data_IF_659730487611
#
_entry.id   IF_659730487611
#
_cell.length_a   1.000
_cell.length_b   1.000
_cell.length_c   1.000
_cell.angle_alpha   90.00
_cell.angle_beta   90.00
_cell.angle_gamma   90.00
#
_symmetry.space_group_name_H-M   'P 1'
#
loop_
_entity.id
_entity.type
_entity.pdbx_description
1 polymer ?
#
# COMPACT_ATOMS: atom_id res chain seq x y z
N UNK A 1 13.94 46.76 9.24
CA UNK A 1 12.41 47.27 9.05
C UNK A 1 11.55 47.60 10.31
N UNK A 2 11.77 47.16 11.68
CA UNK A 2 10.66 47.54 12.84
C UNK A 2 11.23 49.13 13.00
N UNK A 3 12.34 49.36 13.31
CA UNK A 3 12.81 50.57 13.61
C UNK A 3 12.70 51.75 12.97
N UNK A 4 12.26 51.66 11.14
CA UNK A 4 11.41 52.50 10.84
C UNK A 4 9.88 52.45 10.83
N UNK A 5 8.91 52.21 11.54
CA UNK A 5 7.70 51.84 11.48
C UNK A 5 7.54 52.83 12.85
N UNK A 6 8.01 52.76 13.61
CA UNK A 6 8.05 53.84 15.24
C UNK A 6 7.96 55.35 14.62
N UNK A 7 7.82 55.49 12.99
CA UNK A 7 8.42 57.59 13.24
C UNK A 7 7.53 57.68 11.83
N UNK A 8 6.24 56.72 11.43
CA UNK A 8 5.51 56.40 10.66
C UNK A 8 4.07 57.05 10.99
N UNK A 9 3.52 57.79 10.55
CA UNK A 9 2.11 58.46 10.87
C UNK A 9 0.83 57.20 11.03
N UNK A 10 0.20 57.15 12.18
CA UNK A 10 -0.66 56.24 12.62
C UNK A 10 -1.33 55.19 11.31
N UNK A 11 -1.80 56.24 10.57
CA UNK A 11 -2.40 55.62 9.49
C UNK A 11 -1.71 54.92 8.48
N UNK A 12 -0.74 55.37 7.84
CA UNK A 12 0.82 54.77 7.37
C UNK A 12 1.05 53.32 7.91
N UNK A 13 1.47 53.22 9.48
CA UNK A 13 1.56 52.35 9.93
C UNK A 13 0.80 51.16 10.14
N UNK A 14 -0.61 50.93 9.74
CA UNK A 14 -1.86 50.44 9.95
C UNK A 14 -1.81 49.94 8.63
N UNK A 15 -1.53 50.70 7.45
CA UNK A 15 -1.69 50.22 5.90
C UNK A 15 -0.90 49.15 5.64
N UNK A 16 0.59 49.49 6.00
CA UNK A 16 1.91 48.99 6.25
C UNK A 16 1.83 47.34 6.68
N UNK A 17 0.98 47.49 8.29
CA UNK A 17 0.92 46.39 8.89
C UNK A 17 -0.32 45.45 8.48
N UNK A 18 -1.31 45.81 7.87
CA UNK A 18 -2.01 45.29 7.10
C UNK A 18 -1.77 44.73 6.06
N UNK A 19 -0.88 45.49 4.65
CA UNK A 19 -0.01 44.93 3.88
C UNK A 19 1.02 43.67 4.00
N UNK A 20 1.51 43.68 5.30
CA UNK A 20 2.37 42.68 5.73
C UNK A 20 1.36 41.61 6.27
N UNK A 21 0.35 41.85 6.90
CA UNK A 21 -0.14 40.22 7.73
C UNK A 21 -0.91 39.82 6.15
N UNK A 22 -1.55 40.61 4.95
CA UNK A 22 -2.10 39.67 3.88
C UNK A 22 -0.74 38.94 3.28
N UNK A 23 0.25 40.10 3.08
CA UNK A 23 1.19 39.16 2.56
C UNK A 23 1.79 38.18 3.13
N UNK A 24 1.60 38.01 4.90
CA UNK A 24 2.28 36.52 4.89
C UNK A 24 1.26 35.50 5.25
N UNK A 25 -0.21 35.75 4.89
CA UNK A 25 -1.01 34.98 4.94
C UNK A 25 -1.64 34.14 3.40
N UNK A 26 -1.19 35.50 2.39
CA UNK A 26 -1.44 35.01 1.15
C UNK A 26 -1.08 33.72 0.33
N UNK A 27 0.36 33.77 1.08
CA UNK A 27 0.63 32.42 0.43
C UNK A 27 0.54 30.85 1.41
N UNK A 28 0.60 30.90 2.28
CA UNK A 28 -0.36 29.78 3.16
C UNK A 28 -1.86 29.71 2.70
N UNK A 29 -2.71 30.58 2.77
CA UNK A 29 -3.73 30.55 2.79
C UNK A 29 -3.89 29.87 1.15
N UNK A 30 -3.48 30.31 -0.19
CA UNK A 30 -3.68 29.76 -1.41
C UNK A 30 -3.07 28.49 -1.31
N UNK A 31 -2.03 28.20 -1.12
CA UNK A 31 -1.42 26.56 -0.99
C UNK A 31 -2.19 26.02 -0.35
N UNK A 32 -2.88 26.41 1.04
CA UNK A 32 -3.99 25.03 1.67
C UNK A 32 -5.65 24.92 0.54
N UNK A 33 -5.42 26.45 0.16
CA UNK A 33 -6.81 26.35 -0.74
C UNK A 33 -6.28 25.33 -2.19
N UNK A 34 -5.46 25.62 -2.77
CA UNK A 34 -4.81 24.68 -3.73
C UNK A 34 -4.63 22.75 -3.66
N UNK A 35 -4.52 22.52 -2.43
CA UNK A 35 -4.14 21.58 -1.63
C UNK A 35 -5.33 20.65 -1.55
N UNK A 36 -6.52 21.40 -0.70
CA UNK A 36 -7.79 21.36 -0.40
C UNK A 36 -8.56 21.20 -1.73
N UNK A 37 -7.99 21.43 -2.94
CA UNK A 37 -8.64 21.36 -4.32
C UNK A 37 -8.52 19.92 -5.31
N UNK A 38 -7.26 19.65 -4.99
CA UNK A 38 -6.47 19.14 -5.83
C UNK A 38 -6.81 17.83 -5.37
N UNK A 39 -6.87 16.18 -5.68
CA UNK A 39 -6.90 15.24 -5.24
C UNK A 39 -5.57 14.83 -5.11
N UNK A 40 -5.47 13.74 -4.71
CA UNK A 40 -3.88 13.36 -3.81
C UNK A 40 -4.04 11.75 -3.81
N UNK A 41 -3.57 11.46 -4.09
CA UNK A 41 -2.96 9.73 -4.07
C UNK A 41 -1.71 9.13 -3.51
N UNK A 42 -1.85 8.13 -3.09
CA UNK A 42 -0.35 7.72 -2.15
C UNK A 42 -0.93 7.47 -0.77
N UNK A 43 0.39 6.69 -0.54
CA UNK A 43 0.70 6.19 1.48
C UNK A 43 0.71 7.58 1.76
N UNK A 44 1.53 8.80 1.45
CA UNK A 44 2.32 9.35 2.01
C UNK A 44 1.47 11.04 1.49
N UNK A 45 0.81 11.27 2.36
CA UNK A 45 -0.03 12.67 1.91
C UNK A 45 1.25 13.60 1.73
N UNK A 46 0.85 14.42 0.33
CA UNK A 46 1.56 15.52 0.15
C UNK A 46 0.38 16.71 0.00
N UNK A 47 1.44 17.62 0.66
CA UNK A 47 0.24 19.65 0.23
C UNK A 47 0.62 20.11 -0.75
N UNK A 48 -0.02 21.27 -1.35
CA UNK A 48 -0.10 21.81 -2.48
C UNK A 48 -0.30 21.41 -3.78
N UNK A 49 -0.21 22.29 -5.00
CA UNK A 49 -0.28 22.11 -6.37
C UNK A 49 -0.12 20.67 -6.98
N UNK A 50 -1.03 20.48 -7.69
CA UNK A 50 -0.42 18.86 -8.39
C UNK A 50 0.79 19.21 -9.56
N UNK A 51 1.73 18.39 -9.23
CA UNK A 51 3.03 18.58 -9.97
C UNK A 51 4.30 18.70 -8.91
N UNK A 52 4.24 19.15 -7.92
CA UNK A 52 5.21 19.14 -6.76
C UNK A 52 5.86 17.90 -6.42
N UNK A 53 6.92 17.61 -7.09
CA UNK A 53 7.58 16.21 -6.86
C UNK A 53 7.53 15.48 -5.52
N UNK A 54 6.56 14.99 -4.48
CA UNK A 54 6.65 14.88 -3.25
C UNK A 54 7.55 13.70 -3.82
N UNK A 55 8.06 12.99 -2.50
CA UNK A 55 8.86 11.58 -2.28
C UNK A 55 7.53 10.16 -2.81
N UNK A 56 6.46 10.47 -3.47
CA UNK A 56 5.16 9.99 -3.51
C UNK A 56 5.15 9.04 -4.66
N UNK A 57 6.52 9.06 -5.75
CA UNK A 57 6.14 8.50 -6.88
C UNK A 57 6.69 6.93 -7.11
N UNK A 58 5.77 6.01 -6.53
CA UNK A 58 6.03 4.74 -7.25
C UNK A 58 6.38 3.92 -6.04
N UNK A 59 6.94 4.44 -4.90
CA UNK A 59 7.60 3.81 -3.82
C UNK A 59 6.61 3.20 -2.83
N UNK A 60 5.97 4.11 -2.63
CA UNK A 60 4.63 4.10 -1.73
C UNK A 60 3.03 4.24 -2.01
N UNK A 61 3.40 3.86 -3.58
CA UNK A 61 1.73 3.83 -4.07
C UNK A 61 1.45 2.46 -3.96
N UNK A 62 0.33 2.63 -3.42
CA UNK A 62 -0.52 1.61 -3.82
C UNK A 62 -1.04 1.29 -5.06
N UNK A 63 -0.54 -0.55 -4.84
CA UNK A 63 -1.15 -1.00 -6.49
C UNK A 63 -2.51 -0.96 -7.15
N UNK A 64 -2.27 -0.45 -8.31
CA UNK A 64 -3.82 -0.76 -8.70
C UNK A 64 -3.96 -1.92 -9.87
N UNK A 65 -4.91 -3.05 -9.35
CA UNK A 65 -5.50 -3.93 -10.10
C UNK A 65 -5.61 -4.24 -11.00
N UNK A 66 -5.79 -4.67 -12.24
CA UNK A 66 -6.61 -4.93 -13.31
C UNK A 66 -7.37 -5.25 -13.44
N UNK A 67 -8.66 -5.32 -13.94
CA UNK A 67 -9.89 -5.46 -14.28
C UNK A 67 -10.53 -6.66 -14.10
N UNK A 68 -9.25 -7.76 -14.18
CA UNK A 68 -9.49 -9.16 -14.36
C UNK A 68 -9.01 -9.46 -13.11
N UNK A 69 -8.19 -9.12 -12.23
CA UNK A 69 -7.69 -9.31 -11.10
C UNK A 69 -8.70 -8.98 -9.98
N UNK A 70 -9.24 -7.81 -10.29
CA UNK A 70 -10.17 -7.32 -9.33
C UNK A 70 -11.45 -8.04 -9.62
N UNK A 71 -11.80 -8.42 -10.74
CA UNK A 71 -13.22 -9.75 -10.46
C UNK A 71 -12.66 -10.80 -10.13
N UNK A 72 -11.58 -11.20 -10.28
CA UNK A 72 -11.36 -12.59 -9.60
C UNK A 72 -11.24 -12.44 -8.08
N UNK A 73 -10.99 -11.65 -7.39
CA UNK A 73 -10.92 -11.15 -5.91
C UNK A 73 -12.60 -10.73 -5.78
N UNK A 74 -13.47 -10.50 -6.64
CA UNK A 74 -14.76 -10.15 -6.34
C UNK A 74 -15.91 -11.23 -6.41
N UNK A 75 -15.59 -12.44 -7.29
CA UNK A 75 -16.73 -13.19 -7.67
C UNK A 75 -16.60 -14.27 -6.40
N UNK A 76 -15.82 -14.19 -5.72
CA UNK A 76 -16.70 -15.18 -4.39
C UNK A 76 -16.83 -14.20 -2.93
N UNK A 77 -17.69 -12.98 -2.91
CA UNK A 77 -17.58 -11.83 -1.84
C UNK A 77 -18.60 -12.79 -0.77
N UNK A 78 -17.97 -12.90 0.31
CA UNK A 78 -18.53 -13.29 1.34
C UNK A 78 -18.58 -14.84 1.52
N UNK A 79 -17.71 -15.41 0.69
CA UNK A 79 -17.40 -16.64 0.78
C UNK A 79 -16.20 -17.05 2.14
N UNK A 80 -15.13 -16.22 1.73
CA UNK A 80 -13.91 -16.21 2.65
C UNK A 80 -14.11 -15.03 3.61
N UNK A 81 -13.19 -15.64 4.68
CA UNK A 81 -12.63 -14.00 5.41
C UNK A 81 -12.21 -13.39 4.81
N UNK A 82 -10.85 -13.28 3.95
CA UNK A 82 -10.39 -12.91 3.53
C UNK A 82 -10.30 -13.07 1.81
N UNK A 83 -10.42 -12.27 0.77
CA UNK A 83 -10.59 -12.80 -0.61
C UNK A 83 -9.25 -12.96 -0.89
N UNK A 84 -8.25 -11.97 -0.30
CA UNK A 84 -6.78 -11.79 -0.16
C UNK A 84 -5.79 -12.13 0.83
N UNK A 85 -4.50 -12.49 0.28
CA UNK A 85 -3.52 -12.12 1.39
C UNK A 85 -2.51 -12.20 0.28
N UNK A 86 -1.74 -10.85 1.08
CA UNK A 86 -0.73 -10.16 0.39
C UNK A 86 0.25 -9.22 1.45
N UNK A 87 1.51 -9.55 0.71
CA UNK A 87 2.58 -8.74 1.73
C UNK A 87 2.97 -7.20 1.56
N UNK A 88 2.42 -6.61 2.96
CA UNK A 88 2.55 -5.39 2.92
C UNK A 88 1.52 -4.45 2.98
N UNK A 89 0.69 -4.00 4.01
CA UNK A 89 -0.56 -3.29 4.37
C UNK A 89 -0.80 -2.12 3.10
N UNK A 90 0.39 -1.68 2.95
CA UNK A 90 0.12 -0.64 1.30
C UNK A 90 0.03 -1.33 0.20
N UNK A 91 0.22 -2.83 0.03
CA UNK A 91 0.05 -3.84 -1.49
C UNK A 91 -1.55 -4.05 -1.11
N UNK A 92 -2.04 -4.62 0.41
CA UNK A 92 -3.51 -4.74 0.31
C UNK A 92 -4.36 -3.70 0.20
N UNK A 93 -3.93 -2.65 0.83
CA UNK A 93 -5.03 -1.67 0.97
C UNK A 93 -5.21 -0.99 -1.22
N UNK A 94 -4.71 -1.07 -2.10
CA UNK A 94 -4.52 -1.07 -3.10
C UNK A 94 -5.67 -2.15 -3.75
N UNK A 95 -5.38 -3.57 -3.33
CA UNK A 95 -6.38 -4.89 -3.53
C UNK A 95 -7.71 -4.20 -3.11
N UNK A 96 -7.71 -4.12 -1.77
CA UNK A 96 -8.84 -4.09 -0.78
C UNK A 96 -9.94 -2.75 -1.89
N UNK A 97 -8.98 -1.65 -1.67
CA UNK A 97 -10.02 -0.62 -2.13
C UNK A 97 -10.80 -0.90 -3.77
N UNK A 98 -10.29 -1.95 -4.50
CA UNK A 98 -10.50 -2.11 -5.64
C UNK A 98 -11.33 -2.98 -5.75
N UNK A 99 -11.62 -4.05 -5.02
CA UNK A 99 -12.31 -5.00 -4.81
C UNK A 99 -13.64 -4.55 -3.93
N UNK A 100 -13.46 -4.07 -2.94
CA UNK A 100 -14.25 -3.65 -2.14
C UNK A 100 -14.29 -4.63 -0.93
N UNK A 101 -13.43 -6.00 -0.59
CA UNK A 101 -13.58 -6.93 0.10
C UNK A 101 -12.56 -7.24 0.97
N UNK A 102 -12.47 -7.63 2.03
CA UNK A 102 -11.23 -8.06 3.10
C UNK A 102 -9.94 -8.20 2.20
N UNK A 103 -8.35 -7.86 2.68
CA UNK A 103 -7.53 -8.35 1.91
C UNK A 103 -6.54 -8.20 3.39
N UNK A 104 -5.62 -9.32 3.57
CA UNK A 104 -5.09 -9.79 4.51
C UNK A 104 -4.16 -9.49 4.34
N UNK A 105 -3.12 -8.38 5.04
CA UNK A 105 -2.19 -7.63 5.03
C UNK A 105 -0.98 -8.40 5.83
N UNK A 106 0.00 -9.01 5.12
CA UNK A 106 1.22 -10.34 5.39
C UNK A 106 2.31 -9.20 5.82
N UNK A 107 2.59 -9.19 7.39
CA UNK A 107 4.07 -8.40 7.30
C UNK A 107 4.05 -7.07 7.83
N UNK A 108 2.85 -6.79 7.92
CA UNK A 108 2.87 -5.02 8.55
C UNK A 108 2.97 -4.28 7.22
N UNK A 109 3.19 -2.81 7.71
CA UNK A 109 3.42 -2.05 6.66
C UNK A 109 4.29 -2.45 5.60
N UNK A 110 5.42 -2.52 5.84
CA UNK A 110 6.02 -2.95 4.87
C UNK A 110 7.05 -4.31 4.73
N UNK A 111 6.05 -5.54 5.07
CA UNK A 111 6.10 -6.56 5.37
C UNK A 111 7.22 -7.37 5.93
N UNK A 112 7.90 -6.44 7.11
CA UNK A 112 9.02 -7.42 8.20
C UNK A 112 8.37 -7.75 9.63
N UNK A 113 7.09 -7.29 9.67
CA UNK A 113 6.08 -7.67 11.12
C UNK A 113 5.86 -9.27 10.75
N UNK A 114 6.31 -9.67 12.41
CA UNK A 114 6.16 -11.04 12.41
C UNK A 114 4.26 -11.32 12.54
N UNK A 115 3.69 -11.12 11.75
CA UNK A 115 2.38 -11.02 11.91
C UNK A 115 1.47 -11.25 10.60
N UNK A 116 0.26 -12.09 10.26
CA UNK A 116 0.42 -13.68 10.71
C UNK A 116 1.67 -14.25 11.02
N UNK A 117 1.94 -14.79 12.36
CA UNK A 117 2.61 -15.95 12.14
C UNK A 117 3.04 -16.90 11.16
N UNK A 118 3.66 -17.62 10.89
CA UNK A 118 3.52 -19.04 9.66
C UNK A 118 2.78 -19.60 9.83
N UNK A 119 2.79 -19.62 11.21
CA UNK A 119 1.75 -21.01 12.00
C UNK A 119 0.34 -20.58 11.67
N UNK A 120 -0.30 -19.50 11.85
CA UNK A 120 -1.44 -18.96 11.98
C UNK A 120 -1.77 -18.43 10.68
N UNK A 121 -1.15 -18.15 9.21
CA UNK A 121 -1.16 -18.06 8.13
C UNK A 121 -1.50 -19.77 7.58
N UNK A 122 -0.52 -20.36 8.32
CA UNK A 122 -0.85 -22.34 7.45
C UNK A 122 -2.49 -22.21 8.35
N UNK A 123 -2.29 -22.40 9.39
CA UNK A 123 -4.09 -22.57 9.60
C UNK A 123 -5.33 -21.81 8.75
N UNK A 124 -5.13 -20.52 8.95
CA UNK A 124 -6.08 -19.91 7.74
C UNK A 124 -6.30 -20.57 6.84
N UNK A 125 -5.25 -20.79 5.67
CA UNK A 125 -5.54 -21.34 4.72
C UNK A 125 -6.29 -22.65 4.57
N UNK A 126 -5.99 -23.42 6.08
CA UNK A 126 -6.10 -25.33 6.28
C UNK A 126 -7.72 -24.71 6.59
N UNK A 127 -8.07 -23.41 7.51
CA UNK A 127 -9.63 -23.54 7.43
C UNK A 127 -10.43 -23.01 6.41
N UNK A 128 -10.04 -22.49 5.28
CA UNK A 128 -10.46 -22.09 3.62
C UNK A 128 -10.91 -20.78 4.33
N UNK A 129 -10.36 -19.79 5.56
CA UNK A 129 -10.52 -18.39 5.48
C UNK A 129 -9.85 -17.31 4.12
N UNK A 130 -8.74 -17.91 3.61
CA UNK A 130 -7.88 -17.25 2.70
C UNK A 130 -8.26 -17.96 1.08
N UNK A 131 -8.79 -16.69 0.25
CA UNK A 131 -9.09 -17.19 -1.35
C UNK A 131 -7.25 -17.12 -1.78
N UNK A 132 -7.01 -16.17 -1.87
CA UNK A 132 -5.95 -16.01 -3.02
C UNK A 132 -4.94 -15.50 -2.27
N UNK A 133 -3.60 -15.94 -2.60
CA UNK A 133 -2.10 -15.05 -2.41
C UNK A 133 -1.79 -14.21 -2.92
N UNK A 134 -1.61 -12.90 -3.01
CA UNK A 134 -0.91 -11.91 -4.53
C UNK A 134 0.67 -11.70 -3.96
N UNK A 135 1.60 -12.15 -4.57
CA UNK A 135 3.15 -11.71 -4.95
C UNK A 135 2.75 -10.17 -4.53
N UNK A 136 3.40 -9.91 -3.78
CA UNK A 136 3.31 -8.13 -3.53
C UNK A 136 4.87 -7.91 -3.78
N UNK A 137 4.81 -6.53 -4.15
CA UNK A 137 6.16 -5.86 -4.55
C UNK A 137 6.95 -5.44 -2.81
N UNK A 138 7.60 -6.21 -2.98
CA UNK A 138 8.69 -5.57 -1.93
C UNK A 138 9.00 -3.51 -1.75
N UNK A 139 8.44 -3.27 -0.61
CA UNK A 139 8.29 -1.63 -0.64
C UNK A 139 9.64 -0.81 -0.62
N UNK A 140 10.69 -2.07 -0.28
CA UNK A 140 12.09 -0.99 -0.50
C UNK A 140 13.35 -1.91 -1.28
N UNK A 141 12.55 -2.72 -2.34
CA UNK A 141 13.34 -3.22 -3.62
C UNK A 141 13.85 -4.75 -3.11
N UNK A 142 14.08 -5.09 -2.33
CA UNK A 142 13.68 -6.34 -1.51
C UNK A 142 13.29 -6.82 -0.01
N UNK A 143 12.84 -8.31 -0.12
CA UNK A 143 12.41 -8.43 0.91
C UNK A 143 13.32 -9.00 1.56
N UNK A 144 13.42 -9.22 2.82
CA UNK A 144 14.04 -9.71 3.80
C UNK A 144 13.75 -11.16 4.62
N UNK A 145 14.84 -11.90 3.57
CA UNK A 145 14.72 -13.22 3.67
C UNK A 145 14.37 -14.16 4.49
N UNK A 146 14.91 -13.59 5.79
CA UNK A 146 14.60 -14.03 7.64
C UNK A 146 13.44 -13.44 7.70
N UNK A 147 12.21 -13.02 6.90
CA UNK A 147 11.19 -12.33 7.58
C UNK A 147 9.99 -13.63 7.61
N UNK A 148 9.21 -13.10 8.62
CA UNK A 148 7.47 -14.30 8.49
C UNK A 148 6.91 -14.21 7.43
N UNK A 149 6.97 -12.86 6.45
CA UNK A 149 6.32 -12.90 4.90
C UNK A 149 7.21 -13.63 4.34
N UNK A 150 8.56 -13.89 4.22
CA UNK A 150 9.36 -14.42 3.17
C UNK A 150 9.16 -16.09 3.74
N UNK A 151 9.05 -16.54 4.80
CA UNK A 151 8.22 -18.00 4.86
C UNK A 151 7.58 -18.19 4.59
N UNK A 152 6.21 -17.01 4.67
CA UNK A 152 4.69 -17.31 4.54
C UNK A 152 4.91 -17.39 2.35
N UNK A 153 5.82 -16.34 2.04
CA UNK A 153 5.37 -16.46 0.05
C UNK A 153 6.26 -17.98 -0.10
N UNK A 154 7.69 -18.36 0.33
CA UNK A 154 8.34 -19.76 -0.18
C UNK A 154 6.94 -20.66 0.46
N UNK A 155 6.28 -20.86 1.67
CA UNK A 155 5.89 -22.05 1.83
C UNK A 155 4.18 -21.80 0.85
N UNK A 156 3.67 -20.98 0.13
CA UNK A 156 2.86 -20.83 -0.73
C UNK A 156 3.19 -20.77 -1.98
N UNK A 157 4.29 -20.61 -2.87
CA UNK A 157 5.03 -20.74 -3.48
C UNK A 157 5.08 -22.35 -3.72
N UNK A 158 5.76 -23.57 -3.13
CA UNK A 158 6.04 -24.36 -2.93
C UNK A 158 4.57 -25.20 -2.98
N UNK A 159 3.49 -24.78 -2.68
CA UNK A 159 2.45 -25.85 -2.43
C UNK A 159 1.65 -25.45 -3.66
N UNK A 160 1.12 -24.43 -3.84
CA UNK A 160 0.17 -23.64 -5.01
C UNK A 160 0.99 -23.52 -6.44
N UNK A 161 0.10 -23.77 -7.30
CA UNK A 161 0.46 -23.34 -8.91
C UNK A 161 0.17 -21.75 -8.65
N UNK A 162 1.39 -21.17 -9.54
CA UNK A 162 1.16 -19.57 -9.89
C UNK A 162 0.36 -19.20 -10.66
N UNK A 163 -0.39 -18.32 -10.65
CA UNK A 163 -1.10 -17.75 -12.09
C UNK A 163 -0.88 -16.32 -12.27
N UNK A 164 -0.82 -16.36 -13.34
CA UNK A 164 -0.30 -15.50 -14.14
C UNK A 164 -1.43 -14.28 -14.59
N UNK A 165 -1.47 -12.98 -13.96
CA UNK A 165 -3.20 -12.14 -14.35
C UNK A 165 -2.25 -10.82 -14.87
N UNK A 166 -2.65 -10.17 -15.72
CA UNK A 166 -2.31 -9.26 -16.34
C UNK A 166 -0.86 -8.78 -15.69
N UNK A 167 0.14 -9.40 -15.41
CA UNK A 167 1.07 -8.85 -14.62
C UNK A 167 1.40 -9.37 -13.43
N UNK A 168 0.38 -9.62 -12.61
CA UNK A 168 0.35 -9.96 -11.05
C UNK A 168 0.62 -11.38 -11.13
N UNK A 169 0.99 -12.01 -10.16
CA UNK A 169 1.16 -12.98 -10.06
C UNK A 169 0.12 -13.85 -8.76
N UNK A 170 -0.46 -14.52 -8.49
CA UNK A 170 -1.86 -15.36 -7.32
C UNK A 170 -1.37 -16.54 -7.36
N UNK A 171 -1.86 -17.11 -5.94
CA UNK A 171 -2.04 -18.40 -5.79
C UNK A 171 -3.26 -19.01 -5.31
N UNK A 172 -3.87 -19.56 -5.87
CA UNK A 172 -5.15 -20.09 -5.73
C UNK A 172 -4.90 -20.68 -4.53
N UNK A 173 -5.59 -20.22 -2.99
CA UNK A 173 -5.32 -21.16 -2.04
C UNK A 173 -6.14 -22.64 -1.48
N UNK A 174 -7.30 -22.88 -2.50
CA UNK A 174 -8.17 -23.43 -2.22
C UNK A 174 -8.17 -24.95 -3.39
N UNK A 175 -6.99 -24.57 -4.12
CA UNK A 175 -6.83 -25.59 -4.94
C UNK A 175 -5.55 -27.25 -4.67
N UNK A 176 -6.09 -27.86 -4.96
CA UNK A 176 -5.04 -28.89 -3.97
C UNK A 176 -3.87 -28.78 -4.55
N UNK A 177 -2.69 -28.90 -2.86
CA UNK A 177 -1.53 -29.03 -3.36
C UNK A 177 -0.96 -29.86 -4.38
N UNK A 178 0.63 -29.09 -5.14
CA UNK A 178 1.24 -29.82 -6.02
C UNK A 178 1.82 -30.57 -5.09
N UNK A 179 1.26 -31.94 -5.09
CA UNK A 179 2.27 -33.04 -5.02
C UNK A 179 3.61 -33.10 -5.55
N UNK A 180 4.52 -32.55 -4.92
CA UNK A 180 6.47 -32.76 -5.63
C UNK A 180 6.18 -34.25 -5.94
N UNK A 181 6.54 -34.58 -6.59
CA UNK A 181 7.29 -35.76 -7.25
C UNK A 181 8.59 -36.03 -6.42
N UNK A 182 8.44 -37.17 -5.39
CA UNK A 182 9.27 -37.55 -4.38
C UNK A 182 10.74 -37.50 -5.10
N UNK A 183 11.76 -36.33 -4.61
CA UNK A 183 12.88 -36.62 -5.24
C UNK A 183 13.47 -38.22 -4.94
N UNK A 184 13.68 -39.02 -5.52
CA UNK A 184 14.71 -40.17 -5.75
C UNK A 184 15.96 -40.13 -5.40
N UNK A 185 16.27 -40.44 -4.27
CA UNK A 185 17.74 -40.36 -4.11
C UNK A 185 18.44 -41.10 -5.54
N UNK A 186 19.38 -40.12 -5.72
CA UNK A 186 19.96 -40.21 -6.93
C UNK A 186 21.14 -41.52 -6.47
N UNK A 187 21.41 -42.83 -6.39
CA UNK A 187 22.12 -43.98 -6.01
C UNK A 187 23.01 -43.91 -7.01
N UNK A 188 24.17 -43.38 -6.34
CA UNK A 188 25.86 -43.79 -6.70
C UNK A 188 26.53 -44.50 -6.06
#
# INVERSE_FOLDING_TARGET
>A
LLLVVGRLPQSVARSVAGLAVVSCVAAPAAFSVATALTPHSGAIPSAGPAGGGGFGGGLLDAPTPSAEVTRMLTDDEGRFTWTAAVVGSNNAAGYQLAAGAPVLAVGGFNGTDPSPTTAQFVRDVEDGRIHYFIEGRPLMGRADPSSVSADITEWVAERFPAIAVDGTVLYDLTMPQISQPAHSPSQR
#
